data_IF_351189852817
#
_entry.id   IF_351189852817
#
_cell.length_a   1.000
_cell.length_b   1.000
_cell.length_c   1.000
_cell.angle_alpha   90.00
_cell.angle_beta   90.00
_cell.angle_gamma   90.00
#
_symmetry.space_group_name_H-M   'P 1'
#
loop_
_entity.id
_entity.type
_entity.pdbx_description
1 polymer ?
#
# COMPACT_ATOMS: atom_id res chain seq x y z
N UNK A 1 8.31 -37.27 -38.30
CA UNK A 1 8.30 -36.32 -37.05
C UNK A 1 7.36 -36.13 -36.24
N UNK A 2 7.31 -36.11 -35.02
CA UNK A 2 5.66 -36.52 -34.48
C UNK A 2 6.00 -35.02 -33.64
N UNK A 3 5.26 -34.20 -33.74
CA UNK A 3 5.12 -32.58 -33.43
C UNK A 3 4.15 -33.08 -32.19
N UNK A 4 4.95 -33.03 -31.46
CA UNK A 4 4.24 -33.36 -29.57
C UNK A 4 3.90 -31.85 -29.17
N UNK A 5 2.57 -31.16 -29.69
CA UNK A 5 1.95 -30.17 -28.85
C UNK A 5 1.25 -30.51 -27.71
N UNK A 6 2.52 -30.17 -26.55
CA UNK A 6 2.69 -29.92 -25.04
C UNK A 6 1.11 -28.92 -25.10
N UNK A 7 -0.28 -29.69 -24.78
CA UNK A 7 -1.16 -28.75 -24.61
C UNK A 7 -1.08 -27.99 -23.10
N UNK A 8 -1.35 -27.24 -23.03
CA UNK A 8 -1.42 -26.40 -21.77
C UNK A 8 -2.13 -26.95 -21.01
N UNK A 9 -1.19 -26.65 -19.84
CA UNK A 9 -1.92 -27.67 -19.03
C UNK A 9 -2.63 -26.45 -17.52
N UNK A 10 -3.70 -26.19 -17.64
CA UNK A 10 -4.99 -25.54 -16.76
C UNK A 10 -4.59 -25.79 -15.46
N UNK A 11 -4.30 -26.35 -14.99
CA UNK A 11 -4.41 -26.70 -13.56
C UNK A 11 -3.29 -26.13 -12.87
N UNK A 12 -2.21 -27.05 -13.68
CA UNK A 12 -0.68 -26.90 -13.43
C UNK A 12 -0.36 -25.40 -13.77
N UNK A 13 -0.94 -24.31 -14.27
CA UNK A 13 -0.98 -22.69 -14.55
C UNK A 13 -1.36 -22.11 -13.56
N UNK A 14 -2.97 -22.41 -13.01
CA UNK A 14 -4.01 -21.46 -11.93
C UNK A 14 -2.85 -21.91 -11.12
N UNK A 15 -2.09 -22.91 -10.61
CA UNK A 15 -1.16 -23.35 -9.39
C UNK A 15 0.25 -22.53 -9.19
N UNK A 16 0.80 -22.27 -10.59
CA UNK A 16 1.72 -21.81 -10.61
C UNK A 16 1.44 -19.95 -10.50
N UNK A 17 0.63 -19.78 -11.02
CA UNK A 17 -0.08 -18.14 -10.73
C UNK A 17 -0.27 -18.17 -9.15
N UNK A 18 -1.03 -18.65 -8.86
CA UNK A 18 -1.30 -18.78 -7.01
C UNK A 18 0.20 -18.51 -6.58
N UNK A 19 1.06 -19.38 -6.75
CA UNK A 19 2.15 -19.35 -5.83
C UNK A 19 3.23 -17.83 -6.51
N UNK A 20 3.03 -17.80 -7.27
CA UNK A 20 3.93 -16.61 -7.92
C UNK A 20 2.66 -15.01 -7.05
N UNK A 21 1.95 -15.07 -7.24
CA UNK A 21 1.28 -14.14 -6.84
C UNK A 21 0.59 -13.83 -5.19
N UNK A 22 0.43 -15.05 -4.74
CA UNK A 22 1.09 -14.98 -3.53
C UNK A 22 2.41 -14.80 -2.29
N UNK A 23 3.50 -15.15 -3.30
CA UNK A 23 4.61 -14.61 -3.20
C UNK A 23 4.77 -12.88 -3.23
N UNK A 24 4.61 -12.48 -4.13
CA UNK A 24 4.75 -11.29 -4.49
C UNK A 24 3.71 -10.21 -3.29
N UNK A 25 2.36 -11.23 -2.92
CA UNK A 25 1.48 -10.08 -2.27
C UNK A 25 2.25 -10.32 -0.64
N UNK A 26 2.65 -11.22 -0.26
CA UNK A 26 3.50 -11.30 0.88
C UNK A 26 4.69 -10.38 1.52
N UNK A 27 5.50 -10.24 0.24
CA UNK A 27 6.69 -9.08 0.19
C UNK A 27 5.90 -7.68 -0.25
N UNK A 28 5.23 -7.32 -1.02
CA UNK A 28 4.25 -6.14 -0.60
C UNK A 28 3.21 -5.97 0.49
N UNK A 29 2.77 -6.88 0.53
CA UNK A 29 1.72 -6.94 2.05
C UNK A 29 2.70 -6.28 3.19
N UNK A 30 4.36 -7.12 3.23
CA UNK A 30 5.27 -6.58 4.47
C UNK A 30 5.92 -5.00 4.16
N UNK A 31 5.63 -4.93 3.00
CA UNK A 31 6.26 -3.54 2.45
C UNK A 31 4.65 -2.30 3.15
N UNK A 32 3.48 -2.86 2.77
CA UNK A 32 2.64 -2.20 2.97
C UNK A 32 2.38 -2.30 5.00
N UNK A 33 2.85 -2.95 5.83
CA UNK A 33 3.05 -2.78 6.68
C UNK A 33 4.02 -1.74 7.54
N UNK A 34 5.68 -2.04 6.72
CA UNK A 34 6.42 -0.90 7.36
C UNK A 34 6.26 0.47 6.82
N UNK A 35 5.45 0.31 5.52
CA UNK A 35 6.10 1.96 5.28
C UNK A 35 5.14 3.06 5.92
N UNK A 36 5.97 4.15 5.81
CA UNK A 36 4.78 5.26 6.97
C UNK A 36 3.65 5.77 6.47
N UNK A 37 3.03 6.74 7.55
CA UNK A 37 1.30 6.98 7.52
C UNK A 37 1.43 7.57 5.84
N UNK A 38 0.66 7.54 5.13
CA UNK A 38 0.18 8.54 3.99
C UNK A 38 0.44 9.75 3.93
N UNK A 39 0.43 10.36 4.90
CA UNK A 39 0.16 11.91 5.06
C UNK A 39 2.33 11.99 5.38
N UNK A 40 2.70 11.13 5.64
CA UNK A 40 4.34 11.18 5.29
C UNK A 40 4.44 10.88 4.57
N UNK A 41 4.32 9.89 4.07
CA UNK A 41 5.05 9.06 2.74
C UNK A 41 4.42 10.22 1.69
N UNK A 42 3.55 10.70 1.12
CA UNK A 42 3.16 11.43 0.11
C UNK A 42 4.43 12.87 0.28
N UNK A 43 4.12 13.55 1.42
CA UNK A 43 4.75 14.72 1.80
C UNK A 43 6.09 14.78 1.83
N UNK A 44 7.15 13.61 2.20
CA UNK A 44 8.82 13.61 2.14
C UNK A 44 8.97 12.89 1.29
N UNK A 45 7.95 12.80 -0.03
CA UNK A 45 8.10 11.98 -1.70
C UNK A 45 8.60 10.26 -1.06
N UNK A 46 8.19 9.36 -0.19
CA UNK A 46 8.79 8.27 0.21
C UNK A 46 8.76 7.18 -0.69
N UNK A 47 10.39 6.72 -0.80
CA UNK A 47 10.25 5.61 -1.67
C UNK A 47 11.27 4.71 -1.09
N UNK A 48 10.30 3.31 -2.05
CA UNK A 48 11.07 2.20 -1.00
C UNK A 48 11.47 1.47 -2.57
N UNK A 49 13.20 0.79 -2.78
CA UNK A 49 13.41 -0.05 -4.52
C UNK A 49 13.19 0.77 -5.01
N UNK A 50 13.15 2.48 -4.86
CA UNK A 50 12.50 3.34 -6.42
C UNK A 50 11.35 3.30 -6.26
N UNK A 51 10.26 2.45 -6.05
CA UNK A 51 9.04 2.82 -5.92
C UNK A 51 8.57 3.41 -4.39
N UNK A 52 7.28 4.15 -5.10
CA UNK A 52 6.54 5.04 -4.18
C UNK A 52 5.55 4.19 -3.46
N UNK A 53 4.47 4.61 -2.52
CA UNK A 53 4.06 4.14 -1.68
C UNK A 53 2.22 4.03 -2.75
N UNK A 54 2.02 4.35 -3.56
CA UNK A 54 1.12 4.61 -4.66
C UNK A 54 1.33 3.09 -5.22
N UNK A 55 2.55 3.44 -5.94
CA UNK A 55 3.14 1.87 -6.41
C UNK A 55 3.39 0.56 -5.95
N UNK A 56 3.49 0.66 -4.62
CA UNK A 56 3.92 -0.74 -3.87
C UNK A 56 1.95 -0.79 -3.48
N UNK A 57 0.92 0.00 -3.25
CA UNK A 57 -0.06 -0.59 -3.49
C UNK A 57 -0.73 -0.89 -4.41
N UNK A 58 -0.51 -0.65 -5.89
CA UNK A 58 -1.21 -0.68 -6.90
C UNK A 58 -0.38 -2.28 -6.86
N UNK A 59 0.54 -2.53 -6.99
CA UNK A 59 1.79 -4.28 -7.12
C UNK A 59 0.45 -4.96 -6.31
N UNK A 60 0.59 -4.39 -4.95
CA UNK A 60 -0.29 -5.50 -3.93
C UNK A 60 -1.94 -5.73 -4.16
N UNK A 61 -2.55 -4.53 -4.86
CA UNK A 61 -3.68 -4.59 -4.85
C UNK A 61 -4.15 -5.69 -6.23
N UNK A 62 -3.47 -5.56 -7.21
CA UNK A 62 -3.82 -5.73 -8.57
C UNK A 62 -2.93 -7.34 -8.39
N UNK A 63 -1.89 -7.89 -7.71
CA UNK A 63 -1.69 -9.38 -7.28
C UNK A 63 -2.66 -9.90 -6.97
N UNK A 64 -3.52 -9.24 -5.48
CA UNK A 64 -4.31 -9.75 -4.98
C UNK A 64 -5.57 -10.21 -6.11
N UNK A 65 -5.73 -8.87 -6.81
CA UNK A 65 -7.12 -9.43 -7.56
C UNK A 65 -6.49 -10.94 -8.17
N UNK A 66 -5.58 -11.14 -8.93
CA UNK A 66 -5.39 -11.86 -9.80
C UNK A 66 -5.13 -13.41 -8.86
N UNK A 67 -5.02 -13.32 -7.66
CA UNK A 67 -4.70 -14.30 -6.57
C UNK A 67 -5.69 -15.00 -6.23
N UNK A 68 -6.93 -13.91 -6.12
CA UNK A 68 -8.33 -14.30 -5.68
C UNK A 68 -8.86 -14.98 -6.96
N UNK A 69 -8.60 -14.65 -8.21
CA UNK A 69 -9.40 -15.42 -9.38
C UNK A 69 -8.58 -16.37 -9.70
N UNK A 70 -7.51 -16.49 -9.90
CA UNK A 70 -6.67 -17.85 -9.77
C UNK A 70 -6.95 -18.68 -8.76
N UNK A 71 -7.25 -18.47 -7.42
CA UNK A 71 -7.39 -19.40 -6.47
C UNK A 71 -9.38 -19.68 -6.50
N UNK A 72 -9.66 -18.94 -7.13
CA UNK A 72 -11.15 -19.42 -7.83
C UNK A 72 -11.22 -20.79 -8.74
N UNK A 73 -10.58 -20.08 -9.83
CA UNK A 73 -10.11 -21.45 -10.66
C UNK A 73 -9.23 -22.48 -10.07
N UNK A 74 -8.90 -22.83 -9.14
CA UNK A 74 -8.01 -23.50 -8.62
C UNK A 74 -8.78 -24.07 -8.08
N UNK A 75 -10.07 -23.55 -7.22
CA UNK A 75 -10.65 -24.03 -6.63
C UNK A 75 -11.93 -25.32 -7.54
N UNK A 76 -11.92 -24.45 -8.42
CA UNK A 76 -13.18 -25.04 -9.72
C UNK A 76 -12.26 -26.44 -10.25
N UNK A 77 -10.93 -26.07 -10.41
CA UNK A 77 -10.48 -27.28 -11.16
C UNK A 77 -10.15 -28.84 -9.95
N UNK A 78 -10.08 -28.15 -8.86
CA UNK A 78 -10.05 -29.18 -7.80
C UNK A 78 -10.77 -29.32 -6.78
N UNK A 79 -11.93 -29.39 -7.21
CA UNK A 79 -13.07 -29.15 -6.46
C UNK A 79 -13.33 -30.59 -5.85
N UNK A 80 -13.23 -31.42 -6.67
CA UNK A 80 -13.45 -32.87 -6.22
C UNK A 80 -12.08 -33.14 -5.11
N UNK A 81 -11.02 -32.86 -5.65
CA UNK A 81 -10.37 -33.15 -4.04
C UNK A 81 -10.70 -32.72 -3.40
N UNK A 82 -10.75 -31.31 -3.68
CA UNK A 82 -11.44 -30.51 -1.65
C UNK A 82 -12.82 -31.14 -1.06
N UNK A 83 -14.08 -31.65 -1.75
CA UNK A 83 -14.94 -32.50 -1.33
C UNK A 83 -14.18 -33.67 -0.68
N UNK A 84 -13.10 -34.29 -1.13
CA UNK A 84 -12.54 -35.66 -0.71
C UNK A 84 -12.27 -35.51 1.15
N UNK A 85 -11.64 -34.07 1.15
CA UNK A 85 -11.38 -33.57 2.40
C UNK A 85 -12.65 -33.74 3.37
N UNK A 86 -13.74 -33.20 2.74
CA UNK A 86 -14.98 -33.11 3.97
C UNK A 86 -15.76 -34.49 3.80
N UNK A 87 -15.60 -35.09 2.81
CA UNK A 87 -16.23 -36.46 2.84
C UNK A 87 -15.31 -38.10 3.75
N UNK A 88 -16.09 -38.51 4.60
CA UNK A 88 -15.63 -39.73 5.30
C UNK A 88 -15.40 -40.65 4.08
N UNK A 89 -13.97 -41.19 3.87
CA UNK A 89 -13.84 -42.38 2.68
C UNK A 89 -14.75 -43.75 3.56
N UNK A 90 -15.10 -44.11 4.81
CA UNK A 90 -15.74 -45.17 5.27
C UNK A 90 -17.59 -44.88 5.16
N UNK A 91 -17.80 -43.71 5.20
CA UNK A 91 -19.31 -43.74 5.48
C UNK A 91 -19.33 -42.62 4.23
N UNK A 92 -18.94 -42.73 3.31
CA UNK A 92 -19.54 -41.78 2.26
C UNK A 92 -20.62 -40.76 2.58
N UNK A 93 -20.29 -40.08 3.84
CA UNK A 93 -21.20 -39.31 4.26
C UNK A 93 -20.34 -37.89 4.50
N UNK A 94 -20.79 -36.47 4.24
CA UNK A 94 -20.36 -35.46 5.66
C UNK A 94 -20.00 -35.39 6.78
N UNK A 95 -18.99 -36.08 7.47
CA UNK A 95 -18.60 -35.62 8.33
C UNK A 95 -17.93 -34.84 9.23
N UNK A 96 -18.37 -33.78 10.21
CA UNK A 96 -17.43 -32.29 10.51
C UNK A 96 -16.25 -33.52 11.32
N UNK A 97 -15.44 -33.48 10.42
CA UNK A 97 -14.06 -33.97 11.16
C UNK A 97 -13.41 -32.86 12.27
N UNK A 98 -13.04 -33.70 12.67
CA UNK A 98 -11.89 -33.29 13.95
C UNK A 98 -10.89 -31.61 13.65
N UNK A 99 -10.79 -32.09 12.27
CA UNK A 99 -10.04 -30.79 11.22
C UNK A 99 -10.71 -29.85 10.73
N UNK A 100 -11.68 -29.97 10.47
CA UNK A 100 -12.61 -28.85 10.13
C UNK A 100 -13.18 -28.02 11.48
N UNK A 101 -13.42 -28.96 12.56
CA UNK A 101 -14.10 -28.56 13.63
C UNK A 101 -12.60 -27.24 14.14
N UNK A 102 -11.63 -27.67 14.11
CA UNK A 102 -10.25 -26.94 14.55
C UNK A 102 -10.20 -26.10 13.62
N UNK A 103 -10.46 -26.03 12.35
CA UNK A 103 -10.01 -24.75 11.06
C UNK A 103 -11.32 -23.89 11.50
N UNK A 104 -12.53 -24.33 11.76
CA UNK A 104 -13.65 -23.25 11.52
C UNK A 104 -13.07 -22.54 13.24
N UNK A 105 -12.51 -23.42 14.51
CA UNK A 105 -12.21 -22.70 15.77
C UNK A 105 -11.17 -21.63 15.18
N UNK A 106 -10.47 -22.20 15.42
CA UNK A 106 -8.88 -21.10 14.91
C UNK A 106 -9.54 -19.84 14.27
N UNK A 107 -10.43 -20.05 13.14
CA UNK A 107 -10.54 -18.88 12.39
C UNK A 107 -11.54 -18.05 12.83
N UNK A 108 -12.74 -18.74 14.17
CA UNK A 108 -13.55 -17.93 14.62
C UNK A 108 -12.32 -16.94 16.20
N UNK A 109 -11.50 -17.75 16.53
CA UNK A 109 -10.83 -17.20 17.36
C UNK A 109 -9.80 -15.24 16.52
N UNK A 110 -9.39 -16.01 15.31
CA UNK A 110 -8.74 -15.36 14.41
C UNK A 110 -9.63 -13.92 14.32
N UNK A 111 -10.58 -14.12 13.79
CA UNK A 111 -11.66 -13.39 13.29
C UNK A 111 -12.35 -12.31 14.35
N UNK A 112 -12.63 -13.20 15.58
CA UNK A 112 -12.82 -12.45 17.29
C UNK A 112 -11.85 -11.51 17.64
N UNK A 113 -10.11 -12.28 17.83
CA UNK A 113 -9.09 -11.89 18.21
C UNK A 113 -8.70 -10.36 17.08
N UNK A 114 -9.36 -10.43 15.93
CA UNK A 114 -8.72 -9.11 15.12
C UNK A 114 -9.67 -8.06 15.08
N UNK A 115 -11.14 -8.44 15.60
CA UNK A 115 -12.24 -7.50 15.87
C UNK A 115 -12.15 -6.85 17.04
N UNK A 116 -11.97 -7.71 18.31
CA UNK A 116 -11.93 -6.95 19.41
C UNK A 116 -10.76 -6.59 20.31
N UNK A 117 -9.85 -7.15 19.17
CA UNK A 117 -8.61 -5.89 19.72
C UNK A 117 -7.34 -6.58 21.00
N UNK A 118 -7.34 -7.66 21.17
CA UNK A 118 -6.89 -7.97 22.58
C UNK A 118 -5.08 -8.70 21.85
N UNK A 119 -4.35 -9.20 22.91
CA UNK A 119 -3.40 -9.64 22.07
C UNK A 119 -3.52 -11.09 22.01
N UNK A 120 -2.66 -11.56 20.78
CA UNK A 120 -1.40 -10.80 20.00
C UNK A 120 -1.94 -9.98 19.24
N UNK A 121 -3.04 -10.31 18.36
CA UNK A 121 -4.06 -9.23 17.60
C UNK A 121 -3.38 -7.34 17.18
N UNK A 122 -3.46 -7.43 18.50
CA UNK A 122 -3.27 -5.62 19.05
C UNK A 122 -2.00 -5.70 18.88
N UNK A 123 -1.09 -6.29 19.50
CA UNK A 123 0.37 -6.79 19.42
C UNK A 123 1.07 -6.31 18.20
N UNK A 124 0.58 -7.32 17.02
CA UNK A 124 0.98 -7.28 15.65
C UNK A 124 0.46 -5.57 15.10
N UNK A 125 -0.83 -5.33 15.55
CA UNK A 125 -0.53 -3.61 14.66
C UNK A 125 -0.07 -2.76 15.73
N UNK A 126 0.39 -2.32 16.99
CA UNK A 126 1.30 -1.82 17.77
C UNK A 126 3.02 -2.00 16.78
N UNK A 127 3.12 -3.55 16.78
CA UNK A 127 4.46 -2.96 16.16
C UNK A 127 4.59 -2.61 14.55
N UNK A 128 3.12 -2.70 14.26
CA UNK A 128 3.30 -2.16 12.93
C UNK A 128 3.43 -0.28 13.23
N UNK A 129 2.38 -0.29 13.54
CA UNK A 129 2.11 1.82 14.07
C UNK A 129 3.44 2.08 14.79
N UNK A 130 5.06 1.45 15.40
CA UNK A 130 6.06 1.41 16.21
C UNK A 130 6.96 1.79 15.45
N UNK A 131 7.40 0.77 13.94
CA UNK A 131 7.85 0.80 12.61
C UNK A 131 7.45 2.31 12.17
N UNK A 132 6.37 2.40 11.75
CA UNK A 132 6.07 3.27 10.72
C UNK A 132 6.03 4.63 11.36
N UNK A 133 6.14 4.64 13.03
CA UNK A 133 6.87 6.06 13.56
C UNK A 133 8.37 6.18 13.57
N UNK A 134 9.05 5.21 13.21
CA UNK A 134 10.80 5.13 13.17
C UNK A 134 11.19 5.99 11.63
N UNK A 135 10.13 6.17 10.62
CA UNK A 135 10.21 6.31 9.69
C UNK A 135 10.34 8.35 9.71
N UNK A 136 9.71 8.61 10.46
CA UNK A 136 10.05 10.07 11.21
C UNK A 136 9.84 10.45 12.10
N UNK A 137 10.96 9.60 13.60
CA UNK A 137 11.32 9.71 14.58
C UNK A 137 12.49 10.83 14.23
N UNK A 138 12.54 12.16 14.99
CA UNK A 138 13.07 13.29 15.07
C UNK A 138 13.01 13.99 13.81
N UNK A 139 11.91 13.94 13.31
CA UNK A 139 11.49 15.23 12.61
C UNK A 139 10.29 15.41 12.13
N UNK A 140 9.79 16.87 12.01
CA UNK A 140 8.89 17.49 11.98
C UNK A 140 8.18 17.48 10.68
N UNK A 141 8.05 16.25 10.27
CA UNK A 141 7.84 15.73 8.62
C UNK A 141 6.22 15.67 8.68
N UNK A 142 5.39 16.34 9.43
CA UNK A 142 3.76 16.50 9.18
C UNK A 142 3.64 17.89 7.84
N UNK A 143 2.80 17.34 7.19
CA UNK A 143 2.31 18.42 6.12
C UNK A 143 1.19 19.36 7.04
N UNK A 144 1.47 20.57 6.92
CA UNK A 144 0.33 21.23 7.97
C UNK A 144 -1.19 21.37 7.75
N UNK A 145 -1.64 20.42 6.95
CA UNK A 145 -2.76 19.63 6.57
C UNK A 145 -2.74 18.20 6.26
N UNK A 146 -4.02 17.41 6.02
CA UNK A 146 -3.50 16.51 5.01
C UNK A 146 -3.74 16.89 4.25
N UNK A 147 -3.20 15.96 2.96
CA UNK A 147 -2.78 16.65 1.41
C UNK A 147 -2.35 17.64 0.74
N UNK A 148 -1.66 18.77 1.88
CA UNK A 148 -1.32 20.06 1.72
C UNK A 148 -0.54 19.73 0.35
N UNK A 149 0.02 18.35 -0.32
CA UNK A 149 1.34 18.24 -1.33
C UNK A 149 0.47 18.44 -2.48
N UNK A 150 -0.89 18.37 -2.59
CA UNK A 150 -2.34 17.96 -3.55
C UNK A 150 -3.25 19.66 -3.23
N UNK A 151 -2.73 20.27 -2.82
CA UNK A 151 -3.49 22.11 -3.08
C UNK A 151 -2.41 22.55 -3.53
N UNK A 152 -3.30 23.28 -5.08
CA UNK A 152 -2.95 23.95 -5.89
C UNK A 152 -2.17 25.27 -4.56
N UNK A 153 -0.75 26.21 -5.38
CA UNK A 153 -0.10 27.16 -4.70
C UNK A 153 -0.94 27.94 -3.62
N UNK A 154 -1.71 28.73 -5.29
CA UNK A 154 -3.04 29.43 -4.77
C UNK A 154 -3.72 29.72 -3.55
N UNK A 155 -4.45 28.24 -3.52
CA UNK A 155 -5.19 27.76 -2.10
C UNK A 155 -4.69 27.38 -1.13
N UNK A 156 -3.41 27.43 -1.15
CA UNK A 156 -2.25 26.99 -0.22
C UNK A 156 -2.07 28.30 0.70
N UNK A 157 -1.63 29.14 -0.23
CA UNK A 157 -1.77 30.58 0.09
C UNK A 157 -2.29 31.56 1.02
N UNK A 158 -3.39 31.02 0.80
CA UNK A 158 -5.07 31.73 1.09
C UNK A 158 -5.13 30.77 2.40
N UNK A 159 -5.01 29.52 2.18
CA UNK A 159 -5.11 28.87 3.70
C UNK A 159 -4.42 28.78 4.33
N UNK A 160 -3.06 29.17 4.81
CA UNK A 160 -1.92 29.19 5.67
C UNK A 160 -1.35 30.41 5.78
N UNK A 161 -2.07 31.81 4.81
CA UNK A 161 -1.82 32.79 4.50
C UNK A 161 -0.69 33.55 4.67
N UNK A 162 0.18 33.42 3.40
CA UNK A 162 1.11 33.70 2.71
C UNK A 162 1.25 34.37 1.72
N UNK A 163 2.15 34.93 1.34
CA UNK A 163 1.94 35.78 0.12
C UNK A 163 2.46 34.75 -1.22
N UNK A 164 1.52 34.46 -2.08
CA UNK A 164 1.66 33.84 -3.51
C UNK A 164 2.87 34.52 -4.23
N UNK A 165 2.57 35.33 -4.05
CA UNK A 165 4.08 36.52 -5.25
C UNK A 165 5.13 36.11 -4.98
N UNK A 166 5.69 36.43 -3.27
CA UNK A 166 6.89 36.34 -2.92
C UNK A 166 7.25 34.64 -2.90
N UNK A 167 6.36 33.99 -2.88
CA UNK A 167 6.01 32.44 -3.00
C UNK A 167 6.76 32.04 -4.81
N UNK A 168 6.24 32.52 -5.54
CA UNK A 168 6.64 31.79 -6.51
C UNK A 168 7.61 32.49 -7.29
N UNK A 169 8.14 34.16 -6.50
CA UNK A 169 9.45 34.72 -7.21
C UNK A 169 10.72 33.74 -6.35
N UNK A 170 10.57 33.12 -5.25
CA UNK A 170 11.20 32.43 -4.83
C UNK A 170 11.52 31.16 -5.29
N UNK A 171 10.49 30.27 -5.48
CA UNK A 171 10.31 29.15 -6.08
C UNK A 171 11.12 29.16 -7.74
N UNK A 172 10.82 30.61 -8.06
CA UNK A 172 12.02 30.40 -9.54
C UNK A 172 13.11 30.62 -9.68
N UNK A 173 13.49 31.38 -8.20
CA UNK A 173 14.95 31.41 -7.90
C UNK A 173 15.26 30.26 -7.55
N UNK A 174 14.99 29.38 -7.03
CA UNK A 174 15.56 27.68 -6.88
C UNK A 174 15.21 27.10 -8.13
N UNK A 175 14.84 27.58 -9.06
CA UNK A 175 15.08 26.96 -10.73
C UNK A 175 13.83 26.07 -10.82
N UNK A 176 12.42 26.11 -9.71
CA UNK A 176 11.13 25.76 -10.11
C UNK A 176 10.40 25.92 -10.82
N UNK A 177 9.84 25.09 -11.89
CA UNK A 177 8.58 25.91 -12.99
C UNK A 177 7.53 26.37 -12.24
N UNK A 178 7.77 27.41 -11.69
CA UNK A 178 6.70 27.90 -10.84
C UNK A 178 5.94 29.53 -11.48
N UNK A 179 5.29 29.46 -12.57
CA UNK A 179 4.64 30.11 -13.16
C UNK A 179 3.19 30.82 -12.89
N UNK A 180 1.90 29.79 -12.10
CA UNK A 180 1.44 30.18 -12.16
C UNK A 180 0.81 29.77 -10.09
N UNK A 181 0.06 30.16 -9.72
CA UNK A 181 -0.12 29.30 -8.39
C UNK A 181 -1.83 28.32 -8.94
N UNK A 182 -1.60 27.68 -9.76
CA UNK A 182 -2.43 26.89 -9.95
C UNK A 182 -1.65 25.38 -9.83
N UNK A 183 -0.47 25.20 -10.12
CA UNK A 183 0.19 24.30 -9.78
C UNK A 183 0.73 23.58 -8.14
N UNK A 184 0.81 22.17 -7.54
CA UNK A 184 0.49 21.81 -6.80
C UNK A 184 2.29 21.68 -6.40
N UNK A 185 2.29 21.50 -5.11
CA UNK A 185 3.82 21.33 -4.25
C UNK A 185 4.06 20.06 -4.90
N UNK A 186 3.50 18.72 -4.98
CA UNK A 186 3.65 16.95 -6.27
C UNK A 186 4.14 17.42 -7.31
N UNK A 187 3.14 18.40 -7.86
CA UNK A 187 3.44 18.46 -9.95
C UNK A 187 5.12 19.19 -9.59
N UNK A 188 5.12 20.43 -8.27
CA UNK A 188 6.55 21.36 -8.97
C UNK A 188 8.06 20.06 -8.55
N UNK A 189 7.39 18.94 -7.52
CA UNK A 189 8.79 18.22 -7.10
C UNK A 189 8.72 16.87 -7.62
N UNK A 190 7.61 16.91 -9.17
CA UNK A 190 7.66 15.37 -9.49
C UNK A 190 9.23 15.06 -10.44
N UNK A 191 9.61 16.21 -10.95
CA UNK A 191 11.08 16.18 -11.44
C UNK A 191 12.00 16.34 -11.02
N UNK A 192 12.54 16.54 -9.43
CA UNK A 192 13.11 17.19 -8.93
C UNK A 192 13.79 15.95 -7.92
N UNK A 193 14.91 16.75 -7.39
CA UNK A 193 15.41 16.15 -6.25
C UNK A 193 14.62 15.94 -5.18
N UNK A 194 14.06 17.40 -4.91
CA UNK A 194 13.55 17.89 -3.57
C UNK A 194 12.40 17.09 -3.15
N UNK A 195 11.80 16.97 -1.82
CA UNK A 195 10.01 16.11 -1.89
C UNK A 195 9.26 18.14 -1.57
N UNK A 196 8.19 17.52 -1.63
CA UNK A 196 7.10 18.65 -1.40
C UNK A 196 7.39 19.19 0.02
N UNK A 197 7.58 18.33 1.19
CA UNK A 197 8.57 18.55 2.44
C UNK A 197 9.61 19.88 2.38
N UNK A 198 10.33 19.70 1.83
CA UNK A 198 11.79 20.40 1.91
C UNK A 198 11.32 22.15 0.58
N UNK A 199 10.61 21.58 -0.13
CA UNK A 199 9.56 22.97 -0.83
C UNK A 199 9.42 23.76 -0.13
N UNK A 200 8.37 23.33 0.67
CA UNK A 200 7.63 23.92 1.59
C UNK A 200 8.59 24.53 2.43
N UNK A 201 8.93 23.59 3.27
CA UNK A 201 9.96 24.22 4.39
C UNK A 201 10.94 25.13 4.11
N UNK A 202 11.54 25.20 2.30
CA UNK A 202 12.26 26.32 2.41
C UNK A 202 11.52 27.88 1.66
N UNK A 203 10.74 27.65 1.32
CA UNK A 203 9.78 28.61 1.07
C UNK A 203 9.02 29.24 2.35
N UNK A 204 8.66 28.50 3.69
CA UNK A 204 7.93 29.28 4.96
C UNK A 204 9.72 29.81 5.11
N UNK A 205 10.91 29.39 4.92
CA UNK A 205 11.67 30.69 6.31
C UNK A 205 12.31 31.79 4.82
N UNK A 206 11.49 31.94 3.61
CA UNK A 206 11.54 33.22 2.64
C UNK A 206 11.17 34.37 3.03
N UNK A 207 11.42 35.42 3.84
CA UNK A 207 11.15 36.61 4.14
C UNK A 207 9.97 37.06 3.57
N UNK A 208 9.90 37.10 2.21
CA UNK A 208 8.63 37.44 1.27
C UNK A 208 7.81 36.69 1.16
N UNK A 209 7.50 35.70 1.77
CA UNK A 209 6.25 35.02 2.14
C UNK A 209 4.87 35.52 3.41
N UNK A 210 6.26 36.58 3.98
CA UNK A 210 5.00 37.60 5.13
C UNK A 210 4.77 38.91 5.05
N UNK A 211 5.39 39.81 3.47
CA UNK A 211 5.49 41.24 3.40
C UNK A 211 4.26 40.78 2.22
#
# INVERSE_FOLDING_TARGET
>A
MQQNRQNFNLRSFFSLLITFSGLVMLISGLVLYVMPEGRVAYWTDWRLIGLDKEQWGTIHTFLSLIFFLAAGFHLYYNWTVLLSYLKDRVKRSFALRRELLATLLLGAICLHGSISGYAPFSSVMDLGATIKKTWYAGQDVHPPFPHAELMPLKQLAKRIDFNLAGALEHLREKGFTASTGDITLKELTADSSNSPAEVFEAMMMDDRLYR
#
